data_IF_865526435155
#
_entry.id   IF_865526435155
#
_cell.length_a   1.000
_cell.length_b   1.000
_cell.length_c   1.000
_cell.angle_alpha   90.00
_cell.angle_beta   90.00
_cell.angle_gamma   90.00
#
_symmetry.space_group_name_H-M   'P 1'
#
loop_
_entity.id
_entity.type
_entity.pdbx_description
1 polymer ?
#
# COMPACT_ATOMS: atom_id res chain seq x y z
N UNK A 1 20.41 7.67 -6.74
CA UNK A 1 19.17 8.05 -6.74
C UNK A 1 18.25 7.37 -5.97
N UNK A 2 17.63 7.03 -4.60
CA UNK A 2 16.24 6.04 -4.48
C UNK A 2 15.48 6.74 -4.63
N UNK A 3 14.61 5.70 -5.88
CA UNK A 3 13.34 5.78 -5.71
C UNK A 3 12.10 5.62 -4.00
N UNK A 4 12.38 6.96 -3.99
CA UNK A 4 11.77 6.83 -2.00
C UNK A 4 9.87 6.84 -2.73
N UNK A 5 9.69 6.04 -2.66
CA UNK A 5 8.47 4.94 -2.41
C UNK A 5 7.61 5.31 -0.99
N UNK A 6 6.97 6.16 -1.36
CA UNK A 6 5.84 6.84 -0.17
C UNK A 6 4.40 5.60 -0.25
N UNK A 7 4.21 4.91 0.81
CA UNK A 7 3.12 3.91 1.17
C UNK A 7 1.79 4.50 2.40
N UNK A 8 0.58 4.32 2.10
CA UNK A 8 -0.13 4.06 2.76
C UNK A 8 -0.38 2.64 2.82
N UNK A 9 -0.78 1.67 3.94
CA UNK A 9 -1.04 0.72 4.26
C UNK A 9 -2.79 0.24 4.79
N UNK A 10 -3.50 -0.66 4.19
CA UNK A 10 -4.47 -0.87 4.68
C UNK A 10 -4.07 -1.94 6.02
N UNK A 11 -5.27 -1.95 6.76
CA UNK A 11 -5.08 -2.45 8.09
C UNK A 11 -5.31 -3.94 7.76
N UNK A 12 -5.54 -4.18 6.63
CA UNK A 12 -5.16 -6.00 6.47
C UNK A 12 -3.58 -6.41 5.92
N UNK A 13 -2.68 -5.27 6.37
CA UNK A 13 -1.30 -5.20 5.73
C UNK A 13 -0.65 -5.08 6.87
N UNK A 14 -0.87 -5.56 8.06
CA UNK A 14 -0.10 -5.05 9.41
C UNK A 14 1.84 -5.95 9.04
N UNK A 15 1.18 -7.15 8.86
CA UNK A 15 2.78 -7.60 8.51
C UNK A 15 3.72 -6.58 7.45
N UNK A 16 3.14 -6.54 6.56
CA UNK A 16 3.56 -5.82 5.30
C UNK A 16 4.10 -4.84 5.97
N UNK A 17 3.35 -3.93 6.53
CA UNK A 17 3.30 -2.36 7.00
C UNK A 17 4.41 -2.15 8.04
N UNK A 18 5.06 -3.40 8.41
CA UNK A 18 5.83 -3.23 9.65
C UNK A 18 7.14 -3.67 9.14
N UNK A 19 7.29 -5.42 7.94
CA UNK A 19 8.25 -5.01 7.45
C UNK A 19 8.98 -4.10 6.23
N UNK A 20 7.98 -3.21 5.59
CA UNK A 20 8.20 -1.95 4.95
C UNK A 20 8.82 -0.87 5.86
N UNK A 21 8.46 -0.67 7.26
CA UNK A 21 9.19 0.16 7.98
C UNK A 21 10.35 -0.42 8.38
N UNK A 22 10.89 -1.59 8.66
CA UNK A 22 11.80 -2.19 9.03
C UNK A 22 12.72 -1.91 7.65
N UNK A 23 12.67 -1.96 6.58
CA UNK A 23 13.37 -1.72 5.57
C UNK A 23 13.90 -0.20 5.04
N UNK A 24 12.94 0.38 5.66
CA UNK A 24 13.21 1.80 5.58
C UNK A 24 12.49 2.72 4.68
N UNK A 25 11.03 2.29 3.87
CA UNK A 25 9.95 2.42 3.48
C UNK A 25 9.81 3.42 3.66
N UNK A 26 8.81 4.52 3.87
CA UNK A 26 8.09 5.64 4.01
C UNK A 26 6.86 4.98 3.66
N UNK A 27 6.18 4.39 5.27
CA UNK A 27 4.80 3.80 5.08
C UNK A 27 4.11 4.27 6.20
N UNK A 28 3.09 4.58 5.60
CA UNK A 28 1.66 5.11 7.04
C UNK A 28 0.85 3.97 6.77
N UNK A 29 0.81 3.34 8.16
CA UNK A 29 -0.62 2.13 8.51
C UNK A 29 -1.29 2.32 9.00
N UNK A 30 -2.55 2.49 8.36
CA UNK A 30 -4.00 2.98 8.20
C UNK A 30 -4.87 1.29 9.09
N UNK A 31 -5.34 1.88 10.46
CA UNK A 31 -5.75 0.85 11.17
C UNK A 31 -6.99 1.59 11.32
N UNK A 32 -7.58 2.67 10.29
CA UNK A 32 -9.16 2.98 10.94
C UNK A 32 -9.91 2.18 10.12
N UNK A 33 -11.34 1.78 10.44
CA UNK A 33 -12.16 1.12 9.31
C UNK A 33 -13.00 2.39 8.28
N UNK A 34 -12.28 3.52 8.43
CA UNK A 34 -12.85 4.36 6.97
C UNK A 34 -12.40 4.51 5.97
N UNK A 35 -12.77 3.61 4.93
CA UNK A 35 -11.96 3.79 3.52
C UNK A 35 -12.33 4.66 3.06
N UNK A 36 -13.44 5.82 2.92
CA UNK A 36 -12.84 7.10 2.28
C UNK A 36 -11.88 7.47 3.23
N UNK A 37 -11.99 7.73 3.75
CA UNK A 37 -10.99 8.47 5.23
C UNK A 37 -9.40 7.89 4.31
N UNK A 38 -9.10 6.61 4.35
CA UNK A 38 -8.01 5.86 3.42
C UNK A 38 -7.79 6.72 2.18
N UNK A 39 -9.02 6.73 1.23
CA UNK A 39 -8.52 7.49 -0.11
C UNK A 39 -8.60 8.77 0.06
N UNK A 40 -8.66 9.46 0.70
CA UNK A 40 -8.50 10.96 1.81
C UNK A 40 -6.89 10.91 1.47
N UNK A 41 -6.56 10.19 2.10
CA UNK A 41 -5.68 10.40 2.72
C UNK A 41 -4.17 9.97 1.61
N UNK A 42 -4.58 9.00 1.13
CA UNK A 42 -4.01 8.53 -0.45
C UNK A 42 -3.40 9.74 -1.16
N UNK A 43 -5.02 10.39 -1.45
CA UNK A 43 -5.11 11.39 -2.63
C UNK A 43 -3.88 12.61 -1.63
N UNK A 44 -3.85 12.83 -0.64
CA UNK A 44 -3.50 14.50 -0.38
C UNK A 44 -1.75 14.38 0.15
N UNK A 45 -1.69 12.64 0.50
CA UNK A 45 -0.01 12.27 0.58
C UNK A 45 0.57 11.97 -0.81
N UNK A 46 -0.24 12.13 -1.93
CA UNK A 46 0.53 11.36 -3.22
C UNK A 46 1.02 10.28 -2.90
N UNK A 47 0.05 9.48 -1.79
CA UNK A 47 1.04 8.20 -1.15
C UNK A 47 0.75 6.85 -2.32
N UNK A 48 1.37 5.74 -2.53
CA UNK A 48 1.13 4.59 -2.98
C UNK A 48 0.01 3.82 -2.08
N UNK A 49 -1.52 3.32 -2.48
CA UNK A 49 -2.39 2.67 -1.39
C UNK A 49 -1.54 1.23 -1.17
N UNK A 50 -1.26 0.38 -0.43
CA UNK A 50 -0.84 -1.06 -0.48
C UNK A 50 -2.93 -1.68 0.17
N UNK A 51 -3.60 -2.56 -0.41
CA UNK A 51 -4.13 -2.84 0.31
C UNK A 51 -4.79 -4.56 -0.48
N UNK A 52 -5.30 -5.35 0.80
CA UNK A 52 -5.98 -6.61 0.30
C UNK A 52 -7.48 -7.26 -0.07
N UNK A 53 -7.90 -5.23 0.06
CA UNK A 53 -9.59 -5.36 -0.24
C UNK A 53 -9.54 -4.80 -1.79
N UNK A 54 -10.10 -5.64 -2.19
CA UNK A 54 -10.51 -5.77 -4.21
C UNK A 54 -11.32 -4.49 -4.13
N UNK A 55 -12.39 -4.32 -3.27
CA UNK A 55 -13.34 -3.43 -3.17
C UNK A 55 -12.88 -1.74 -3.28
N UNK A 56 -11.81 -1.97 -2.16
CA UNK A 56 -11.42 -0.94 -1.79
C UNK A 56 -10.43 -0.35 -3.04
N UNK A 57 -9.54 -1.24 -3.90
CA UNK A 57 -8.86 -1.11 -4.68
C UNK A 57 -9.43 -0.61 -5.90
N UNK A 58 -11.01 -1.48 -6.12
CA UNK A 58 -11.32 -0.60 -6.97
C UNK A 58 -11.60 0.88 -7.49
N UNK A 59 -12.29 1.16 -6.27
CA UNK A 59 -12.79 2.43 -5.37
C UNK A 59 -11.39 3.86 -5.49
N UNK A 60 -10.32 3.09 -5.34
CA UNK A 60 -9.05 3.85 -5.48
C UNK A 60 -8.70 3.86 -7.11
N UNK A 61 -8.79 2.92 -7.65
CA UNK A 61 -8.63 3.13 -9.45
C UNK A 61 -9.90 3.90 -9.30
N UNK A 62 -11.15 4.10 -9.72
CA UNK A 62 -11.95 5.39 -9.88
C UNK A 62 -11.43 6.06 -9.55
N UNK A 63 -10.79 6.84 -8.58
CA UNK A 63 -10.16 8.18 -8.54
C UNK A 63 -9.17 8.32 -8.77
N UNK A 64 -8.01 7.65 -9.74
CA UNK A 64 -6.86 7.89 -10.55
C UNK A 64 -5.70 7.75 -9.17
N UNK A 65 -6.02 7.23 -7.92
CA UNK A 65 -5.28 6.72 -7.01
C UNK A 65 -4.16 6.17 -7.32
N UNK A 66 -2.95 6.07 -7.44
CA UNK A 66 -2.00 5.24 -6.99
C UNK A 66 -2.24 3.42 -6.33
N UNK A 67 -2.50 2.36 -6.71
CA UNK A 67 -3.09 1.69 -5.69
C UNK A 67 -2.28 0.25 -6.35
N UNK A 68 -1.92 -0.89 -5.13
CA UNK A 68 -1.67 -1.63 -5.00
C UNK A 68 -2.31 -3.40 -4.69
N UNK A 69 -2.51 -4.09 -5.26
CA UNK A 69 -3.46 -5.05 -4.72
C UNK A 69 -3.08 -6.52 -4.49
N UNK A 70 -2.78 -6.76 -3.70
CA UNK A 70 -2.67 -8.15 -3.33
C UNK A 70 -3.19 -9.41 -2.93
N UNK A 71 -3.41 -10.28 -3.57
CA UNK A 71 -4.13 -11.62 -3.73
C UNK A 71 -3.48 -12.96 -2.31
N UNK A 72 -2.40 -12.64 -2.07
CA UNK A 72 -1.69 -13.56 -0.96
C UNK A 72 -1.77 -12.42 0.68
N UNK A 73 -1.76 -13.47 1.43
CA UNK A 73 -1.75 -13.00 2.47
C UNK A 73 -0.54 -13.47 3.37
N UNK A 74 0.74 -13.83 2.35
CA UNK A 74 1.70 -14.12 2.96
C UNK A 74 2.49 -13.25 2.53
N UNK A 75 3.34 -12.21 3.57
CA UNK A 75 4.27 -11.32 3.54
C UNK A 75 5.36 -11.37 2.58
N UNK A 76 5.99 -12.90 2.43
CA UNK A 76 6.98 -12.51 1.79
C UNK A 76 6.89 -12.73 -0.10
N UNK A 77 5.50 -13.05 0.00
CA UNK A 77 4.32 -12.91 -1.82
C UNK A 77 4.77 -11.52 -2.17
N UNK A 78 3.72 -10.85 -0.75
CA UNK A 78 3.15 -9.82 -0.90
C UNK A 78 4.96 -8.49 -0.96
N UNK A 79 5.69 -8.57 -0.26
CA UNK A 79 7.08 -8.11 -0.77
C UNK A 79 7.91 -8.59 -1.71
N UNK A 80 7.27 -9.84 -2.81
CA UNK A 80 8.25 -10.40 -4.11
C UNK A 80 7.16 -9.25 -5.10
N UNK A 81 5.85 -9.78 -4.91
CA UNK A 81 4.93 -8.74 -5.49
C UNK A 81 5.49 -7.11 -5.55
N UNK A 82 5.39 -6.75 -4.75
CA UNK A 82 5.85 -5.32 -4.39
C UNK A 82 7.15 -4.82 -5.15
N UNK A 83 7.84 -5.26 -5.19
CA UNK A 83 9.30 -5.50 -5.92
C UNK A 83 9.20 -5.17 -6.98
N UNK A 84 8.54 -6.15 -7.54
CA UNK A 84 7.77 -6.30 -9.14
C UNK A 84 7.25 -5.25 -9.77
N UNK A 85 6.14 -4.51 -8.99
CA UNK A 85 5.64 -3.34 -9.23
C UNK A 85 6.34 -2.24 -8.90
N UNK A 86 7.09 -2.20 -8.37
CA UNK A 86 7.78 -1.25 -8.24
C UNK A 86 9.13 -1.06 -9.17
N UNK A 87 9.47 -2.12 -10.06
CA UNK A 87 11.04 -2.04 -10.45
C UNK A 87 12.29 -2.67 -10.03
N UNK A 88 11.67 -2.56 -8.95
CA UNK A 88 13.26 -2.56 -8.16
C UNK A 88 13.86 -4.18 -7.71
N UNK A 89 15.01 -4.41 -8.38
CA UNK A 89 16.06 -5.78 -8.55
C UNK A 89 16.23 -5.79 -7.55
#
# INVERSE_FOLDING_TARGET
>A
MGNHHAFIVDGMLGTLARWLRITGYDSIYFRGMNDDRLLEETKDSARIMLTRDKELYQRALKLGLKSIYFKSEEVTAQLTHLKRELGIK
#
